data_IF_712175194844
#
_entry.id   IF_712175194844
#
_cell.length_a   1.000
_cell.length_b   1.000
_cell.length_c   1.000
_cell.angle_alpha   90.00
_cell.angle_beta   90.00
_cell.angle_gamma   90.00
#
_symmetry.space_group_name_H-M   'P 1'
#
loop_
_entity.id
_entity.type
_entity.pdbx_description
1 polymer ?
#
# COMPACT_ATOMS: atom_id res chain seq x y z
N UNK A 1 -8.62 10.08 28.13
CA UNK A 1 -8.83 9.85 27.01
C UNK A 1 -9.21 7.86 27.64
N UNK A 2 -9.89 7.53 27.22
CA UNK A 2 -10.62 6.52 27.33
C UNK A 2 -9.97 5.02 26.69
N UNK A 3 -9.39 3.71 26.51
CA UNK A 3 -8.64 2.91 26.27
C UNK A 3 -9.29 2.62 24.90
N UNK A 4 -11.16 2.44 24.78
CA UNK A 4 -11.26 2.37 23.48
C UNK A 4 -10.99 3.21 22.82
N UNK A 5 -11.15 4.52 22.68
CA UNK A 5 -10.64 5.88 22.24
C UNK A 5 -9.44 5.88 21.72
N UNK A 6 -8.56 5.38 22.23
CA UNK A 6 -7.08 4.99 21.63
C UNK A 6 -6.71 3.87 20.54
N UNK A 7 -7.69 2.70 20.93
CA UNK A 7 -7.68 1.79 20.33
C UNK A 7 -8.00 2.27 18.30
N UNK A 8 -9.32 3.32 18.56
CA UNK A 8 -10.12 3.42 17.50
C UNK A 8 -9.14 4.65 16.55
N UNK A 9 -8.85 5.54 17.08
CA UNK A 9 -7.23 6.68 16.77
C UNK A 9 -6.46 6.00 16.03
N UNK A 10 -5.59 4.81 17.30
CA UNK A 10 -4.36 4.29 15.90
C UNK A 10 -4.71 3.37 15.20
N UNK A 11 -6.39 3.04 14.68
CA UNK A 11 -6.87 2.07 14.05
C UNK A 11 -6.53 3.12 12.81
N UNK A 12 -7.14 4.16 12.64
CA UNK A 12 -7.94 5.38 11.66
C UNK A 12 -6.25 5.83 11.65
N UNK A 13 -5.20 6.06 11.88
CA UNK A 13 -3.86 6.79 11.72
C UNK A 13 -3.13 5.53 11.01
N UNK A 14 -3.20 4.20 11.11
CA UNK A 14 -2.62 3.27 10.97
C UNK A 14 -3.42 2.79 9.26
N UNK A 15 -4.63 2.60 9.22
CA UNK A 15 -5.19 3.12 7.94
C UNK A 15 -5.26 4.25 7.25
N UNK A 16 -5.02 5.61 7.19
CA UNK A 16 -4.71 6.59 7.09
C UNK A 16 -3.40 6.24 6.29
N UNK A 17 -1.91 6.36 7.21
CA UNK A 17 -1.28 5.61 6.63
C UNK A 17 -0.64 4.34 5.47
N UNK A 18 -1.63 3.35 5.79
CA UNK A 18 -1.71 1.90 4.68
C UNK A 18 -2.36 2.66 3.28
N UNK A 19 -2.98 3.53 3.51
CA UNK A 19 -3.86 4.18 2.47
C UNK A 19 -2.80 5.79 1.39
N UNK A 20 -2.16 6.55 2.37
CA UNK A 20 -0.87 6.89 1.89
C UNK A 20 0.63 6.29 1.06
N UNK A 21 0.75 4.96 1.97
CA UNK A 21 1.69 3.99 1.08
C UNK A 21 1.03 3.34 -0.23
N UNK A 22 -0.36 3.03 -0.57
CA UNK A 22 -1.07 2.63 -1.66
C UNK A 22 -0.86 3.84 -2.53
N UNK A 23 -1.41 5.11 -2.17
CA UNK A 23 -1.05 6.29 -3.23
C UNK A 23 0.67 6.40 -3.43
N UNK A 24 1.70 6.30 -2.95
CA UNK A 24 3.05 6.08 -2.89
C UNK A 24 3.72 5.23 -3.90
N UNK A 25 2.75 3.99 -3.78
CA UNK A 25 3.26 2.95 -5.12
C UNK A 25 3.08 3.31 -6.43
N UNK A 26 3.09 4.60 -6.36
CA UNK A 26 2.87 5.46 -8.03
C UNK A 26 4.72 5.57 -8.58
N UNK A 27 5.89 5.01 -7.72
CA UNK A 27 6.87 4.73 -8.03
C UNK A 27 7.11 3.43 -8.70
N UNK A 28 7.14 2.09 -7.45
CA UNK A 28 6.60 1.00 -8.33
C UNK A 28 5.82 0.75 -9.68
N UNK A 29 4.85 1.46 -9.51
CA UNK A 29 3.76 1.37 -10.83
C UNK A 29 4.84 2.42 -12.12
N UNK A 30 5.40 3.14 -11.64
CA UNK A 30 6.18 3.63 -13.12
C UNK A 30 7.52 2.56 -13.21
N UNK A 31 7.84 2.26 -12.67
CA UNK A 31 9.29 1.17 -12.68
C UNK A 31 8.73 0.46 -13.63
N UNK A 32 7.38 -0.17 -13.83
CA UNK A 32 7.12 -1.44 -14.49
C UNK A 32 7.05 -0.96 -15.91
N UNK A 33 6.95 0.34 -16.18
CA UNK A 33 6.40 0.97 -17.70
C UNK A 33 8.08 1.50 -18.47
N UNK A 34 8.80 1.57 -17.82
CA UNK A 34 10.74 1.76 -17.78
C UNK A 34 10.87 1.71 -19.75
N UNK A 35 10.47 0.44 -19.91
CA UNK A 35 11.02 0.33 -21.33
C UNK A 35 9.29 0.39 -22.23
N UNK A 36 7.77 0.26 -21.01
CA UNK A 36 7.01 0.70 -22.04
C UNK A 36 7.25 2.27 -22.51
N UNK A 37 7.23 3.31 -22.16
CA UNK A 37 7.44 4.52 -22.14
C UNK A 37 8.73 5.09 -22.78
N UNK A 38 9.73 4.76 -22.20
CA UNK A 38 11.42 4.36 -22.74
C UNK A 38 11.88 4.29 -23.72
N UNK A 39 11.80 4.68 -24.71
CA UNK A 39 12.58 4.00 -26.10
C UNK A 39 13.85 3.75 -26.48
N UNK A 40 14.42 5.48 -25.66
CA UNK A 40 16.06 5.48 -25.76
C UNK A 40 16.06 5.39 -24.72
N UNK A 41 17.67 5.27 -24.51
CA UNK A 41 18.49 5.78 -22.96
C UNK A 41 17.88 6.70 -22.42
N UNK A 42 18.17 7.57 -22.87
CA UNK A 42 17.89 9.15 -22.59
C UNK A 42 16.75 9.32 -21.98
N UNK A 43 15.46 8.52 -22.77
CA UNK A 43 13.89 8.35 -22.10
C UNK A 43 14.01 7.62 -20.35
N UNK A 44 14.45 6.74 -20.95
CA UNK A 44 14.48 5.75 -19.63
C UNK A 44 14.91 6.23 -18.40
N UNK A 45 16.37 6.88 -18.81
CA UNK A 45 17.09 7.71 -17.47
C UNK A 45 16.05 9.00 -17.06
N UNK A 46 15.15 9.49 -17.97
CA UNK A 46 14.07 10.63 -17.55
C UNK A 46 13.15 9.99 -16.95
N UNK A 47 12.47 8.49 -17.17
CA UNK A 47 11.42 8.13 -16.43
C UNK A 47 12.63 7.77 -15.38
N UNK A 48 13.29 6.59 -14.83
CA UNK A 48 14.01 6.89 -13.54
C UNK A 48 14.04 7.75 -12.70
N UNK A 49 14.88 8.84 -13.38
CA UNK A 49 14.97 10.37 -12.41
C UNK A 49 13.28 10.39 -11.93
N UNK A 50 12.36 10.30 -12.45
CA UNK A 50 11.30 11.21 -12.20
C UNK A 50 11.03 10.74 -10.87
N UNK A 51 11.00 8.87 -10.46
CA UNK A 51 10.68 8.23 -9.54
C UNK A 51 11.70 7.99 -8.59
N UNK A 52 12.76 7.97 -9.02
CA UNK A 52 13.86 7.69 -8.54
C UNK A 52 14.25 9.28 -6.86
N UNK A 53 13.63 10.24 -7.28
CA UNK A 53 13.53 11.32 -6.29
C UNK A 53 12.38 11.20 -5.06
N UNK A 54 11.77 9.90 -5.49
CA UNK A 54 10.41 10.08 -4.48
C UNK A 54 10.82 8.10 -4.13
N UNK A 55 11.49 7.28 -4.36
CA UNK A 55 10.95 5.64 -3.89
C UNK A 55 11.72 5.47 -2.73
N UNK A 56 12.37 6.47 -1.46
CA UNK A 56 12.68 6.76 -0.43
C UNK A 56 11.25 7.27 0.31
N UNK A 57 10.50 7.87 -0.38
CA UNK A 57 8.52 8.09 0.41
C UNK A 57 8.16 6.71 0.67
N UNK A 58 8.08 5.86 -0.79
CA UNK A 58 7.28 4.95 -0.43
C UNK A 58 8.08 3.58 0.21
N UNK A 59 9.39 3.77 0.43
CA UNK A 59 9.63 3.09 1.16
C UNK A 59 9.83 2.71 2.66
N UNK A 60 10.25 4.09 3.18
CA UNK A 60 9.91 4.71 4.63
C UNK A 60 8.58 4.74 5.02
N UNK A 61 7.87 4.80 4.23
CA UNK A 61 6.19 4.33 4.47
C UNK A 61 5.74 3.24 4.45
N UNK A 62 6.20 1.89 4.03
CA UNK A 62 6.25 1.32 4.29
C UNK A 62 6.43 0.99 5.35
N UNK A 63 8.00 0.91 6.16
CA UNK A 63 8.39 0.92 7.23
C UNK A 63 7.73 1.38 8.53
N UNK A 64 7.36 2.44 8.15
CA UNK A 64 6.88 3.22 9.25
C UNK A 64 5.18 2.56 9.49
N UNK A 65 4.62 2.12 8.32
CA UNK A 65 3.27 0.99 8.45
C UNK A 65 3.72 0.09 9.56
N UNK A 66 4.73 -0.48 8.77
CA UNK A 66 5.27 -1.67 10.24
C UNK A 66 5.54 -1.72 11.48
N UNK A 67 6.23 -0.36 12.04
CA UNK A 67 6.65 0.15 13.13
C UNK A 67 5.19 0.73 13.84
N UNK A 68 4.39 1.40 13.12
CA UNK A 68 3.08 1.67 13.63
C UNK A 68 1.79 0.68 14.25
N UNK A 69 1.85 -0.40 13.36
CA UNK A 69 1.34 -1.63 13.83
C UNK A 69 2.43 -2.74 14.83
N UNK A 70 3.63 -2.47 14.84
CA UNK A 70 4.84 -2.65 16.02
C UNK A 70 4.10 -2.47 17.43
N UNK A 71 3.69 -0.96 17.35
CA UNK A 71 3.77 -0.24 18.68
C UNK A 71 2.48 -0.25 18.84
N UNK A 72 1.12 -0.19 18.11
CA UNK A 72 -0.16 0.11 18.58
C UNK A 72 -1.11 -1.34 18.64
N UNK A 73 -0.74 -2.54 17.75
CA UNK A 73 -1.20 -3.53 17.72
C UNK A 73 -0.03 -4.90 17.59
N UNK A 74 0.57 -4.85 18.85
CA UNK A 74 1.70 -5.76 18.84
C UNK A 74 1.29 -7.30 18.09
N UNK A 75 0.58 -7.93 18.11
CA UNK A 75 -0.21 -9.17 18.41
C UNK A 75 -0.41 -9.10 17.13
N UNK A 76 -0.88 -8.11 16.23
CA UNK A 76 -0.81 -8.90 14.83
C UNK A 76 0.72 -8.46 13.78
N UNK A 77 1.69 -7.55 14.49
CA UNK A 77 2.72 -7.25 13.55
C UNK A 77 3.87 -8.98 14.28
N UNK A 78 3.70 -9.29 15.47
CA UNK A 78 4.38 -10.80 15.06
C UNK A 78 3.54 -11.68 14.75
N UNK A 79 1.86 -11.98 14.82
CA UNK A 79 1.40 -12.62 13.79
C UNK A 79 1.71 -12.34 12.61
N UNK A 80 1.24 -11.50 11.88
CA UNK A 80 1.64 -10.98 10.62
C UNK A 80 3.05 -10.87 9.83
N UNK A 81 3.91 -10.00 10.16
CA UNK A 81 5.19 -9.68 9.79
C UNK A 81 6.02 -10.97 10.36
N UNK A 82 6.16 -11.47 11.39
CA UNK A 82 6.47 -12.31 12.34
C UNK A 82 6.04 -14.18 11.60
N UNK A 83 5.14 -14.09 12.07
CA UNK A 83 4.29 -15.19 11.22
C UNK A 83 4.48 -15.44 9.82
N UNK A 84 3.59 -15.00 8.69
CA UNK A 84 4.09 -14.83 7.57
C UNK A 84 5.29 -13.97 6.80
N UNK A 85 5.95 -14.29 7.82
CA UNK A 85 7.33 -13.83 7.04
C UNK A 85 7.87 -14.25 6.08
N UNK A 86 7.77 -15.18 4.87
CA UNK A 86 8.01 -15.27 4.14
C UNK A 86 7.74 -14.71 2.31
N UNK A 87 6.27 -14.29 2.89
CA UNK A 87 6.09 -12.91 2.11
C UNK A 87 6.37 -11.79 2.02
N UNK A 88 6.83 -11.36 3.70
CA UNK A 88 6.96 -9.99 3.87
C UNK A 88 8.87 -10.09 3.68
N UNK A 89 9.30 -11.02 3.58
CA UNK A 89 11.01 -10.75 3.24
C UNK A 89 10.53 -10.77 1.71
N UNK A 90 10.12 -11.48 0.63
CA UNK A 90 9.67 -11.57 -0.60
C UNK A 90 9.95 -9.78 -1.05
N UNK A 91 8.69 -8.66 0.08
CA UNK A 91 7.96 -7.82 -0.55
C UNK A 91 9.43 -7.20 -0.16
N UNK A 92 10.17 -7.14 1.46
CA UNK A 92 11.60 -6.39 1.86
C UNK A 92 12.85 -6.64 1.01
N UNK A 93 12.99 -7.53 0.09
CA UNK A 93 13.92 -7.77 -0.64
C UNK A 93 13.59 -7.39 -2.10
N UNK A 94 12.24 -7.28 -2.65
CA UNK A 94 12.31 -6.23 -3.62
C UNK A 94 12.28 -5.21 -3.48
N UNK A 95 12.21 -4.73 -2.07
CA UNK A 95 12.47 -2.73 -2.12
C UNK A 95 13.69 -2.55 -1.72
N UNK A 96 14.69 -3.65 -1.26
CA UNK A 96 15.98 -3.49 -1.12
C UNK A 96 16.68 -3.38 -2.72
N UNK A 97 16.76 -4.65 -3.62
CA UNK A 97 16.62 -4.34 -5.17
C UNK A 97 16.64 -3.39 -5.58
N UNK A 98 15.38 -2.59 -5.41
CA UNK A 98 15.42 -1.13 -5.71
C UNK A 98 15.95 -0.01 -5.58
N UNK A 99 16.18 -0.22 -4.54
CA UNK A 99 17.03 0.86 -3.67
C UNK A 99 18.45 0.64 -4.22
N UNK A 100 19.10 -0.68 -4.70
CA UNK A 100 20.66 -0.91 -5.18
C UNK A 100 20.45 -0.52 -6.57
N UNK A 101 19.12 -0.43 -7.13
CA UNK A 101 19.30 -0.36 -8.30
C UNK A 101 19.14 1.06 -8.84
N UNK A 102 18.31 1.84 -7.99
CA UNK A 102 18.32 3.34 -8.20
C UNK A 102 19.78 3.55 -7.75
N UNK A 103 20.38 3.73 -7.24
CA UNK A 103 21.67 3.96 -6.29
C UNK A 103 22.80 3.23 -7.40
N UNK A 104 22.95 2.54 -8.08
CA UNK A 104 24.31 1.87 -8.85
C UNK A 104 24.03 1.82 -10.24
N UNK A 105 22.72 2.04 -10.88
CA UNK A 105 22.92 1.91 -12.33
C UNK A 105 23.58 2.59 -12.97
N UNK A 106 24.17 3.87 -12.51
CA UNK A 106 25.01 4.97 -13.32
C UNK A 106 26.50 4.85 -12.64
N UNK A 107 26.78 3.99 -11.27
CA UNK A 107 27.78 4.79 -10.70
C UNK A 107 29.29 4.02 -11.81
N UNK A 108 30.30 4.55 -11.43
CA UNK A 108 31.39 4.16 -12.41
C UNK A 108 32.12 2.49 -11.99
N UNK A 109 32.47 1.78 -13.10
CA UNK A 109 32.81 0.28 -12.68
C UNK A 109 31.28 -0.40 -12.83
N UNK A 110 30.48 0.15 -12.70
CA UNK A 110 28.69 -1.17 -13.33
C UNK A 110 29.45 -1.99 -14.15
N UNK A 111 29.58 -3.48 -13.44
CA UNK A 111 29.59 -4.34 -14.24
C UNK A 111 28.82 -4.95 -14.61
N UNK A 112 27.69 -4.97 -14.12
CA UNK A 112 26.26 -5.53 -14.42
C UNK A 112 25.16 -4.92 -15.48
N UNK A 113 26.24 -3.40 -16.00
CA UNK A 113 25.25 -2.43 -16.93
C UNK A 113 23.48 -1.89 -16.14
N UNK A 114 23.72 -0.85 -16.68
CA UNK A 114 22.19 -0.54 -16.15
C UNK A 114 21.02 -1.03 -16.97
N UNK A 115 21.21 -1.73 -17.94
CA UNK A 115 19.85 -2.58 -18.11
C UNK A 115 18.98 -3.93 -17.02
N UNK A 116 20.34 -4.45 -16.39
CA UNK A 116 20.05 -5.18 -15.42
C UNK A 116 19.69 -4.24 -14.01
N UNK A 117 19.83 -3.24 -13.53
CA UNK A 117 19.11 -2.72 -12.76
C UNK A 117 17.72 -2.46 -13.02
N UNK A 118 17.63 -1.74 -14.39
CA UNK A 118 16.62 -1.46 -14.79
C UNK A 118 15.13 -3.13 -15.24
N UNK A 119 15.78 -3.90 -15.29
CA UNK A 119 15.13 -4.82 -14.94
C UNK A 119 14.55 -5.25 -13.64
N UNK A 120 15.67 -4.99 -12.46
CA UNK A 120 15.29 -5.17 -11.14
C UNK A 120 13.97 -4.06 -10.47
N UNK A 121 14.37 -2.65 -11.30
CA UNK A 121 13.26 -1.69 -11.07
C UNK A 121 12.28 -2.43 -11.28
N UNK A 122 11.81 -2.50 -12.85
CA UNK A 122 10.82 -3.81 -13.13
C UNK A 122 9.78 -4.76 -11.89
N UNK A 123 10.93 -5.40 -11.78
CA UNK A 123 10.56 -6.89 -10.75
C UNK A 123 10.01 -6.28 -9.47
N UNK A 124 10.42 -5.08 -9.08
CA UNK A 124 10.16 -4.33 -7.42
C UNK A 124 9.22 -3.76 -8.23
N UNK A 125 8.69 -3.37 -8.92
CA UNK A 125 7.52 -2.26 -9.25
C UNK A 125 6.11 -3.63 -9.70
N UNK A 126 6.25 -4.71 -9.98
CA UNK A 126 5.26 -5.82 -10.18
C UNK A 126 5.31 -6.54 -8.60
N UNK A 127 6.26 -7.08 -7.93
CA UNK A 127 6.34 -7.17 -6.62
C UNK A 127 5.79 -6.98 -5.88
N UNK A 128 6.36 -5.91 -5.53
CA UNK A 128 5.87 -4.91 -4.35
C UNK A 128 4.11 -4.60 -4.21
N UNK A 129 3.60 -3.97 -5.44
CA UNK A 129 2.26 -3.48 -5.26
C UNK A 129 1.35 -4.85 -5.09
N UNK A 130 2.12 -6.02 -6.30
CA UNK A 130 0.86 -7.50 -6.06
C UNK A 130 1.17 -8.10 -4.73
N UNK A 131 1.86 -7.74 -4.03
CA UNK A 131 2.33 -8.50 -2.65
C UNK A 131 1.98 -8.08 -1.75
N UNK A 132 2.23 -6.80 -1.47
CA UNK A 132 1.49 -5.92 -0.61
C UNK A 132 0.30 -5.66 -0.88
N UNK A 133 -0.73 -5.73 -2.28
CA UNK A 133 -1.81 -6.21 -2.20
C UNK A 133 -2.64 -7.35 -1.78
N UNK A 134 -1.88 -8.37 -2.23
CA UNK A 134 -2.17 -10.01 -1.44
C UNK A 134 -2.16 -9.46 0.01
N UNK A 135 -1.25 -8.98 0.49
CA UNK A 135 -1.05 -8.93 2.02
C UNK A 135 -2.30 -8.72 2.45
N UNK A 136 -2.66 -7.27 1.42
CA UNK A 136 -3.86 -6.05 2.68
C UNK A 136 -5.29 -7.09 2.28
N UNK A 137 -5.97 -7.57 0.83
CA UNK A 137 -6.73 -8.79 0.79
C UNK A 137 -6.77 -10.05 2.29
N UNK A 138 -5.75 -10.10 2.85
CA UNK A 138 -6.05 -11.06 4.15
C UNK A 138 -6.62 -10.41 5.21
N UNK A 139 -6.91 -9.40 5.19
CA UNK A 139 -7.66 -8.45 5.92
C UNK A 139 -9.02 -8.77 5.97
N UNK A 140 -9.32 -9.38 4.75
CA UNK A 140 -10.45 -9.74 4.50
C UNK A 140 -11.00 -11.27 4.45
N UNK A 141 -10.15 -11.76 3.75
CA UNK A 141 -9.86 -13.30 3.34
C UNK A 141 -9.13 -13.98 4.54
N UNK A 142 -8.56 -13.90 5.59
CA UNK A 142 -8.12 -13.96 6.63
C UNK A 142 -6.61 -14.92 5.95
N UNK A 143 -6.04 -15.66 7.26
CA UNK A 143 -4.92 -16.21 7.19
C UNK A 143 -3.99 -17.24 8.23
N UNK A 144 -3.75 -18.13 7.76
CA UNK A 144 -3.41 -19.72 8.49
C UNK A 144 -2.73 -19.52 9.26
N UNK A 145 -3.16 -18.92 10.84
CA UNK A 145 -2.32 -18.55 12.58
C UNK A 145 -3.23 -18.96 12.88
N UNK A 146 -2.66 -19.04 14.52
CA UNK A 146 -3.07 -19.72 15.61
C UNK A 146 -2.53 -19.29 16.72
N UNK A 147 -3.80 -18.38 17.73
CA UNK A 147 -3.03 -17.40 18.91
C UNK A 147 -3.51 -18.19 19.87
N UNK A 148 -2.66 -18.52 21.29
CA UNK A 148 -2.46 -19.00 22.58
C UNK A 148 -1.67 -17.95 23.14
N UNK A 149 -2.55 -17.27 23.85
CA UNK A 149 -2.24 -16.12 24.41
C UNK A 149 -1.43 -16.95 26.18
N UNK A 150 -2.23 -17.74 26.42
CA UNK A 150 -1.44 -18.90 27.87
C UNK A 150 0.05 -20.02 27.29
N UNK A 151 0.06 -19.64 26.14
CA UNK A 151 1.21 -20.33 25.77
C UNK A 151 2.84 -19.46 25.81
N UNK A 152 2.76 -18.84 26.71
CA UNK A 152 4.22 -17.94 27.30
C UNK A 152 5.29 -18.37 28.26
N UNK A 153 4.40 -19.44 29.16
CA UNK A 153 5.13 -20.30 30.39
C UNK A 153 5.97 -21.72 29.30
N UNK A 154 5.65 -22.08 28.34
CA UNK A 154 6.29 -22.98 27.53
C UNK A 154 7.74 -22.87 27.24
N UNK A 155 8.54 -23.72 27.78
CA UNK A 155 9.98 -23.65 27.87
C UNK A 155 10.63 -24.12 26.70
N UNK A 156 9.97 -24.54 26.03
CA UNK A 156 10.77 -25.13 24.27
C UNK A 156 10.43 -24.00 23.42
N UNK A 157 9.15 -23.36 23.31
CA UNK A 157 8.62 -22.57 22.35
C UNK A 157 7.27 -21.60 22.91
N UNK A 158 7.74 -20.76 23.30
CA UNK A 158 7.38 -19.97 24.25
C UNK A 158 6.53 -18.29 23.31
N UNK A 159 5.77 -19.26 22.16
CA UNK A 159 5.41 -18.55 21.52
C UNK A 159 3.66 -18.06 21.63
N UNK A 160 3.03 -17.21 21.42
CA UNK A 160 1.97 -16.94 21.46
C UNK A 160 0.98 -16.67 20.25
N UNK A 161 1.54 -16.58 18.92
CA UNK A 161 1.50 -16.43 17.80
C UNK A 161 2.32 -17.09 16.74
N UNK A 162 1.51 -18.88 16.22
CA UNK A 162 2.33 -19.41 14.98
C UNK A 162 1.20 -19.56 13.82
N UNK A 163 2.33 -19.56 12.37
CA UNK A 163 1.65 -20.10 11.47
C UNK A 163 0.88 -21.33 11.43
N UNK A 164 -0.33 -21.80 10.88
CA UNK A 164 -0.69 -23.06 10.97
C UNK A 164 0.31 -23.92 10.22
N UNK A 165 0.71 -23.53 8.91
CA UNK A 165 1.53 -24.46 8.23
C UNK A 165 2.81 -23.98 7.83
N UNK A 166 3.53 -24.63 7.21
CA UNK A 166 5.11 -24.60 7.02
C UNK A 166 5.22 -23.39 5.91
N UNK A 167 4.59 -22.85 5.35
CA UNK A 167 4.38 -21.81 3.92
C UNK A 167 4.87 -20.80 4.70
N UNK A 168 4.65 -20.44 6.06
CA UNK A 168 4.67 -18.86 6.61
C UNK A 168 4.40 -18.02 5.91
N UNK A 169 3.12 -17.25 5.48
CA UNK A 169 2.27 -17.06 4.68
C UNK A 169 2.48 -16.40 3.33
N UNK A 170 3.50 -17.67 2.39
CA UNK A 170 3.16 -17.75 1.10
C UNK A 170 1.97 -18.79 0.17
N UNK A 171 1.05 -19.39 1.28
CA UNK A 171 0.07 -19.27 1.25
C UNK A 171 -1.31 -18.64 1.02
N UNK A 172 -0.97 -17.08 1.33
CA UNK A 172 -2.00 -16.26 0.97
C UNK A 172 -2.01 -15.89 -0.48
N UNK A 173 -1.06 -16.26 -1.69
CA UNK A 173 -0.88 -16.22 -2.43
C UNK A 173 -1.74 -17.16 -3.53
N UNK A 174 -2.30 -17.94 -2.42
CA UNK A 174 -3.15 -19.36 -3.44
C UNK A 174 -4.91 -19.07 -3.23
N UNK A 175 -4.74 -18.25 -2.19
CA UNK A 175 -5.78 -17.46 -2.81
C UNK A 175 -6.12 -16.94 -3.78
N UNK A 176 -6.88 -17.15 -4.70
CA UNK A 176 -6.95 -16.38 -5.97
C UNK A 176 -7.51 -14.87 -5.77
N UNK A 177 -8.25 -14.34 -4.59
CA UNK A 177 -8.96 -13.31 -4.33
C UNK A 177 -8.19 -12.34 -3.71
N UNK A 178 -6.90 -12.94 -2.99
CA UNK A 178 -5.79 -12.18 -2.44
C UNK A 178 -4.89 -11.66 -3.93
N UNK A 179 -4.37 -12.93 -5.01
CA UNK A 179 -4.14 -12.11 -6.31
C UNK A 179 -4.80 -11.08 -6.88
N UNK A 180 -6.52 -11.24 -7.32
CA UNK A 180 -7.21 -10.45 -7.67
C UNK A 180 -7.18 -8.95 -6.90
N UNK A 181 -6.90 -8.83 -5.95
CA UNK A 181 -6.76 -7.42 -4.72
C UNK A 181 -5.30 -6.86 -5.74
N UNK A 182 -4.31 -7.87 -5.24
CA UNK A 182 -2.66 -7.60 -5.28
C UNK A 182 -2.31 -7.20 -7.17
N UNK A 183 -3.16 -8.01 -8.13
CA UNK A 183 -3.22 -7.61 -9.14
C UNK A 183 -4.02 -6.04 -9.61
N UNK A 184 -5.47 -6.16 -8.71
CA UNK A 184 -5.83 -4.56 -8.81
C UNK A 184 -4.54 -3.00 -8.47
N UNK A 185 -4.13 -3.62 -7.48
CA UNK A 185 -3.55 -2.59 -6.66
C UNK A 185 -2.24 -2.12 -7.56
N UNK A 186 -1.63 -3.32 -8.27
CA UNK A 186 -0.85 -3.36 -9.16
C UNK A 186 -1.08 -2.16 -10.53
N UNK A 187 -2.11 -2.71 -11.15
CA UNK A 187 -2.87 -1.57 -11.91
C UNK A 187 -2.99 0.07 -11.36
N UNK A 188 -3.85 -0.10 -10.37
CA UNK A 188 -3.66 1.36 -9.77
C UNK A 188 -2.51 2.21 -9.74
N UNK A 189 -1.72 1.15 -9.10
CA UNK A 189 0.18 1.55 -9.26
C UNK A 189 0.64 2.27 -10.38
N UNK A 190 0.40 1.52 -11.77
CA UNK A 190 0.87 1.91 -12.91
C UNK A 190 -0.35 3.04 -13.21
N UNK A 191 -1.31 3.22 -12.90
CA UNK A 191 -2.10 4.75 -13.17
C UNK A 191 -1.58 5.86 -12.95
N UNK A 192 -1.47 5.29 -11.30
CA UNK A 192 -0.60 6.51 -10.54
C UNK A 192 0.52 6.85 -10.71
N UNK A 193 1.91 5.93 -11.07
CA UNK A 193 2.56 6.63 -12.37
C UNK A 193 2.88 7.25 -13.30
N UNK A 194 1.67 6.70 -14.57
CA UNK A 194 1.45 7.16 -15.74
C UNK A 194 1.03 8.32 -15.27
N UNK A 195 -0.21 9.08 -14.32
CA UNK A 195 -0.41 10.03 -13.86
C UNK A 195 0.83 11.31 -13.49
N UNK A 196 1.61 10.53 -12.35
CA UNK A 196 2.86 11.25 -11.77
C UNK A 196 4.07 11.40 -12.61
N UNK A 197 4.05 10.39 -13.63
CA UNK A 197 5.15 10.93 -15.00
C UNK A 197 5.17 12.02 -15.76
N UNK A 198 3.56 11.79 -16.12
CA UNK A 198 2.91 13.36 -17.07
C UNK A 198 2.80 14.92 -16.68
N UNK A 199 2.86 14.38 -15.01
CA UNK A 199 2.64 15.94 -14.08
C UNK A 199 3.78 16.34 -13.87
N UNK A 200 5.45 15.35 -13.69
CA UNK A 200 6.68 15.76 -13.27
C UNK A 200 7.54 16.16 -14.95
N UNK A 201 7.47 15.25 -15.73
CA UNK A 201 8.30 15.15 -16.81
C UNK A 201 7.69 16.09 -17.86
N UNK A 202 8.83 16.92 -18.62
CA UNK A 202 8.13 17.83 -19.76
C UNK A 202 8.72 17.44 -21.02
N UNK A 203 8.37 16.57 -21.55
CA UNK A 203 8.69 15.80 -22.86
C UNK A 203 7.44 15.53 -23.07
N UNK A 204 7.44 15.73 -24.72
CA UNK A 204 5.94 15.77 -25.30
C UNK A 204 5.57 14.15 -25.77
N UNK A 205 6.44 13.86 -26.34
CA UNK A 205 6.49 12.02 -26.54
C UNK A 205 6.01 11.29 -24.87
N UNK A 206 6.95 11.35 -24.60
CA UNK A 206 6.45 10.84 -23.05
C UNK A 206 5.08 10.90 -22.51
N UNK A 207 4.38 12.47 -22.64
CA UNK A 207 3.34 12.58 -22.23
C UNK A 207 2.24 11.95 -23.16
N UNK A 208 2.71 11.93 -24.02
CA UNK A 208 1.57 11.03 -25.44
C UNK A 208 1.50 9.49 -25.21
N UNK A 209 2.53 9.17 -24.65
CA UNK A 209 3.01 7.66 -24.41
C UNK A 209 2.06 7.27 -22.73
N UNK A 210 2.65 8.35 -22.26
CA UNK A 210 1.69 8.06 -20.97
C UNK A 210 -0.14 8.28 -21.22
N UNK A 211 -0.70 9.03 -21.83
CA UNK A 211 -2.36 8.96 -22.00
C UNK A 211 -2.69 7.82 -23.05
N UNK A 212 -1.81 7.25 -23.94
CA UNK A 212 -2.36 6.39 -24.99
C UNK A 212 -2.37 4.62 -24.06
N UNK A 213 -1.15 4.56 -22.74
CA UNK A 213 -1.37 3.69 -21.72
C UNK A 213 -2.02 4.07 -20.81
N UNK A 214 -3.03 5.08 -20.60
CA UNK A 214 -3.73 5.41 -18.92
C UNK A 214 -4.86 4.57 -19.03
N UNK A 215 -5.62 4.76 -20.23
CA UNK A 215 -6.85 3.81 -20.40
C UNK A 215 -6.77 2.25 -20.38
N UNK A 216 -6.04 1.77 -21.06
CA UNK A 216 -5.96 0.05 -20.60
C UNK A 216 -5.58 -0.25 -19.12
N UNK A 217 -5.05 0.52 -18.47
CA UNK A 217 -4.64 -0.04 -16.77
C UNK A 217 -5.49 0.65 -16.31
N UNK A 218 -6.46 1.65 -16.60
CA UNK A 218 -7.93 1.89 -15.93
C UNK A 218 -8.79 0.95 -16.29
N UNK A 219 -9.09 -0.27 -17.33
CA UNK A 219 -10.11 -0.93 -17.56
C UNK A 219 -9.34 -1.94 -16.67
N UNK A 220 -8.21 -2.61 -16.88
CA UNK A 220 -7.55 -3.73 -16.23
C UNK A 220 -7.77 -3.42 -14.75
N UNK A 221 -7.72 -2.09 -14.12
CA UNK A 221 -7.60 -1.76 -12.55
C UNK A 221 -9.12 -2.09 -12.07
N UNK A 222 -10.03 -1.54 -12.32
CA UNK A 222 -11.75 -1.42 -12.64
C UNK A 222 -11.91 -3.15 -12.54
N UNK A 223 -11.91 -3.90 -13.73
CA UNK A 223 -11.84 -4.91 -14.11
C UNK A 223 -11.72 -6.07 -12.54
N UNK A 224 -10.52 -5.83 -11.82
CA UNK A 224 -9.86 -6.63 -10.71
C UNK A 224 -10.66 -6.00 -9.54
N UNK A 225 -10.22 -4.60 -10.10
CA UNK A 225 -10.54 -4.19 -8.55
C UNK A 225 -12.59 -4.23 -7.77
N UNK A 226 -13.17 -4.11 -9.04
CA UNK A 226 -14.72 -4.39 -8.85
C UNK A 226 -15.03 -5.30 -8.58
N UNK A 227 -14.05 -6.76 -9.23
CA UNK A 227 -14.48 -8.17 -9.02
C UNK A 227 -13.82 -8.13 -7.82
N UNK A 228 -12.91 -8.19 -6.80
CA UNK A 228 -12.69 -8.19 -5.57
C UNK A 228 -13.98 -7.43 -4.46
N UNK A 229 -14.14 -6.17 -4.93
CA UNK A 229 -14.97 -4.99 -4.26
C UNK A 229 -16.72 -5.64 -3.89
N UNK A 230 -17.21 -6.26 -5.49
CA UNK A 230 -18.43 -6.61 -5.19
C UNK A 230 -18.51 -7.79 -4.21
N UNK A 231 -17.37 -8.84 -4.53
CA UNK A 231 -17.65 -10.07 -3.90
C UNK A 231 -16.93 -9.65 -1.88
N UNK A 232 -16.62 -8.73 -1.84
CA UNK A 232 -15.85 -8.21 -0.60
C UNK A 232 -18.00 -7.99 0.15
N UNK A 233 -18.56 -7.12 -0.39
CA UNK A 233 -20.00 -6.78 -0.05
C UNK A 233 -20.89 -7.81 0.24
N UNK A 234 -20.85 -8.80 -0.41
CA UNK A 234 -21.54 -10.02 -0.57
C UNK A 234 -21.27 -11.41 0.16
N UNK A 235 -19.77 -11.65 0.54
CA UNK A 235 -19.27 -12.43 0.85
C UNK A 235 -19.55 -12.24 2.86
N UNK A 236 -19.48 -13.61 3.45
CA UNK A 236 -19.60 -13.53 4.91
C UNK A 236 -18.20 -12.76 5.12
N UNK A 237 -18.59 -11.83 6.67
CA UNK A 237 -17.01 -11.56 7.16
C UNK A 237 -17.19 -11.83 8.33
N UNK A 238 -16.42 -11.64 9.32
CA UNK A 238 -15.41 -11.97 10.79
C UNK A 238 -16.09 -10.52 11.77
N UNK A 239 -17.50 -11.29 12.43
CA UNK A 239 -17.41 -10.34 13.79
C UNK A 239 -17.39 -10.71 14.86
N UNK A 240 -17.14 -10.15 16.07
CA UNK A 240 -17.24 -10.29 17.44
C UNK A 240 -18.13 -9.54 17.93
N UNK A 241 -18.28 -10.33 19.16
CA UNK A 241 -19.38 -10.03 20.68
C UNK A 241 -18.50 -9.29 21.09
N UNK A 242 -18.91 -7.88 21.70
CA UNK A 242 -18.69 -6.94 22.22
C UNK A 242 -17.97 -7.25 23.53
N UNK A 243 -19.01 -8.14 24.29
CA UNK A 243 -19.33 -8.79 25.73
C UNK A 243 -18.75 -9.32 26.11
N UNK A 244 -18.32 -10.64 25.34
CA UNK A 244 -17.71 -12.06 25.46
C UNK A 244 -16.31 -12.31 24.38
N UNK A 245 -16.35 -11.08 23.08
CA UNK A 245 -14.98 -11.10 22.36
C UNK A 245 -15.03 -12.69 21.32
N UNK A 246 -16.10 -13.17 21.99
CA UNK A 246 -16.17 -14.41 20.53
C UNK A 246 -16.73 -14.13 19.30
N UNK A 247 -15.55 -14.66 18.05
CA UNK A 247 -15.98 -14.53 17.13
C UNK A 247 -17.02 -15.18 15.93
N UNK A 248 -17.31 -14.64 15.14
CA UNK A 248 -18.52 -15.40 14.23
C UNK A 248 -19.03 -15.05 13.29
N UNK A 249 -19.28 -15.73 11.82
CA UNK A 249 -19.00 -15.45 10.44
C UNK A 249 -20.64 -15.14 10.61
N UNK A 250 -20.69 -13.75 10.21
CA UNK A 250 -22.08 -13.23 9.52
C UNK A 250 -21.76 -12.61 8.33
N UNK A 251 -22.83 -12.82 7.40
CA UNK A 251 -23.16 -12.73 6.02
C UNK A 251 -23.29 -11.35 5.56
N UNK A 252 -22.64 -11.26 4.48
CA UNK A 252 -22.96 -9.03 4.28
C UNK A 252 -21.87 -8.22 5.28
N UNK A 253 -21.64 -8.59 5.81
CA UNK A 253 -20.61 -8.10 7.42
C UNK A 253 -20.05 -6.48 6.77
N UNK A 254 -19.27 -7.08 5.68
CA UNK A 254 -18.86 -5.64 5.01
C UNK A 254 -19.40 -4.29 4.57
N UNK A 255 -20.58 -5.17 3.72
CA UNK A 255 -21.67 -4.09 3.12
C UNK A 255 -22.36 -3.56 5.09
N UNK A 256 -22.90 -4.56 5.42
CA UNK A 256 -23.28 -3.84 6.72
C UNK A 256 -22.24 -2.53 7.35
N UNK A 257 -21.38 -2.97 7.26
CA UNK A 257 -20.22 -1.85 8.05
C UNK A 257 -20.70 -0.77 6.54
N UNK A 258 -20.58 -0.70 6.01
CA UNK A 258 -20.46 0.86 5.03
C UNK A 258 -21.89 0.89 5.50
N UNK A 259 -22.98 0.34 5.48
CA UNK A 259 -24.54 1.04 5.78
C UNK A 259 -24.48 1.07 7.64
N UNK A 260 -24.11 0.57 7.80
CA UNK A 260 -24.00 1.32 9.50
C UNK A 260 -23.44 2.73 9.63
N UNK A 261 -21.94 2.10 9.36
CA UNK A 261 -20.57 3.60 8.94
C UNK A 261 -21.59 4.59 7.75
N UNK A 262 -22.00 4.95 7.48
CA UNK A 262 -22.72 5.41 6.34
C UNK A 262 -22.08 6.44 5.96
N UNK A 263 -21.51 7.79 6.93
CA UNK A 263 -20.25 8.38 6.20
C UNK A 263 -19.23 8.04 5.71
N UNK A 264 -18.99 6.64 5.66
CA UNK A 264 -17.63 6.07 4.98
C UNK A 264 -18.52 6.06 3.54
N UNK A 265 -19.51 5.31 3.55
CA UNK A 265 -19.91 5.07 2.10
C UNK A 265 -19.81 6.30 1.23
N UNK A 266 -20.33 7.66 2.03
CA UNK A 266 -19.98 9.48 1.00
C UNK A 266 -18.82 9.27 0.76
N UNK A 267 -17.91 9.38 1.81
CA UNK A 267 -15.96 8.85 1.37
C UNK A 267 -15.72 8.00 0.64
N UNK A 268 -16.31 7.20 0.49
CA UNK A 268 -15.88 5.86 -0.86
C UNK A 268 -16.35 6.30 -1.70
N UNK A 269 -17.53 7.47 -2.11
CA UNK A 269 -18.57 7.60 -3.31
C UNK A 269 -17.20 8.80 -3.91
N UNK A 270 -16.93 9.92 -3.02
CA UNK A 270 -16.15 11.15 -3.14
C UNK A 270 -14.96 10.65 -3.76
N UNK A 271 -14.24 9.32 -2.61
CA UNK A 271 -12.78 8.95 -3.48
C UNK A 271 -12.59 8.09 -4.61
N UNK A 272 -13.69 7.39 -5.03
CA UNK A 272 -13.66 6.93 -6.95
C UNK A 272 -14.17 7.89 -7.68
N UNK A 273 -14.98 8.98 -7.00
CA UNK A 273 -15.05 9.94 -7.61
C UNK A 273 -13.97 10.82 -8.17
N UNK A 274 -13.03 11.39 -7.70
CA UNK A 274 -12.08 11.93 -7.21
C UNK A 274 -10.92 11.15 -8.17
N UNK A 275 -11.00 9.96 -8.20
CA UNK A 275 -9.93 8.76 -8.92
C UNK A 275 -10.28 8.77 -10.52
N UNK A 276 -11.60 8.49 -10.68
CA UNK A 276 -11.71 8.36 -11.78
C UNK A 276 -11.95 10.40 -12.35
N UNK A 277 -12.25 11.19 -11.51
CA UNK A 277 -12.13 12.70 -12.81
C UNK A 277 -10.45 12.96 -12.65
N UNK A 278 -9.48 12.85 -12.20
CA UNK A 278 -7.96 12.76 -12.50
C UNK A 278 -8.01 11.94 -13.67
N UNK A 279 -8.51 10.37 -13.65
CA UNK A 279 -7.58 9.61 -14.90
C UNK A 279 -8.55 10.17 -15.74
N UNK A 280 -10.03 10.56 -16.05
CA UNK A 280 -10.60 10.53 -17.01
C UNK A 280 -10.20 12.34 -17.70
N UNK A 281 -10.19 13.27 -16.89
CA UNK A 281 -9.62 14.58 -17.36
C UNK A 281 -8.34 14.76 -17.80
N UNK A 282 -7.47 13.65 -17.20
CA UNK A 282 -6.12 13.56 -17.65
C UNK A 282 -5.91 12.90 -19.05
N UNK A 283 -7.04 11.50 -19.29
CA UNK A 283 -6.79 11.39 -20.41
C UNK A 283 -7.80 12.16 -21.67
N UNK A 284 -8.90 12.63 -21.34
CA UNK A 284 -9.57 13.30 -22.58
C UNK A 284 -8.56 14.69 -22.70
N UNK A 285 -7.96 15.64 -21.62
CA UNK A 285 -7.44 16.70 -22.50
C UNK A 285 -5.95 16.74 -22.06
N UNK A 286 -5.14 16.97 -23.13
CA UNK A 286 -3.88 17.29 -23.46
C UNK A 286 -2.85 17.62 -22.52
N UNK A 287 -3.49 19.17 -22.15
CA UNK A 287 -3.05 20.24 -21.91
C UNK A 287 -3.04 19.76 -20.01
N UNK A 288 -4.35 18.92 -19.74
CA UNK A 288 -4.35 18.70 -18.03
C UNK A 288 -2.96 17.72 -17.84
N UNK A 289 -2.06 17.92 -17.21
CA UNK A 289 -1.25 17.39 -16.20
C UNK A 289 -1.21 16.89 -14.65
N UNK A 290 -1.85 17.74 -14.15
CA UNK A 290 -2.23 17.92 -12.65
C UNK A 290 -3.10 16.75 -12.22
N UNK A 291 -3.71 15.77 -13.20
CA UNK A 291 -4.39 14.76 -12.70
C UNK A 291 -4.45 13.18 -11.34
N UNK A 292 -3.06 13.50 -11.31
CA UNK A 292 -2.17 12.94 -10.02
C UNK A 292 -2.76 13.35 -8.46
N UNK A 293 -2.81 14.49 -8.74
CA UNK A 293 -3.40 14.80 -7.59
C UNK A 293 -4.83 14.48 -7.14
N UNK A 294 -6.05 14.77 -7.46
CA UNK A 294 -7.65 14.01 -7.38
C UNK A 294 -7.23 12.77 -7.43
N UNK A 295 -6.69 11.75 -8.31
CA UNK A 295 -6.46 10.57 -8.18
C UNK A 295 -5.82 10.23 -6.87
N UNK A 296 -4.88 10.54 -6.68
CA UNK A 296 -4.14 10.41 -5.52
C UNK A 296 -5.23 10.37 -4.04
N UNK A 297 -5.26 11.70 -4.22
CA UNK A 297 -6.53 12.23 -3.06
C UNK A 297 -7.88 10.87 -2.91
N UNK A 298 -8.16 10.75 -4.44
CA UNK A 298 -9.70 9.42 -4.78
C UNK A 298 -8.22 8.29 -4.26
N UNK A 299 -7.63 7.71 -4.20
CA UNK A 299 -7.01 6.36 -3.79
C UNK A 299 -6.88 6.29 -2.10
N UNK A 300 -6.30 7.33 -1.70
CA UNK A 300 -6.64 7.67 -0.25
C UNK A 300 -7.61 7.51 0.58
N UNK A 301 -8.79 8.01 0.03
CA UNK A 301 -10.08 8.16 0.56
C UNK A 301 -10.60 6.60 0.35
N UNK A 302 -10.21 5.90 -1.09
CA UNK A 302 -10.79 4.12 -1.09
C UNK A 302 -10.24 3.60 -0.01
N UNK A 303 -9.02 3.55 -0.22
CA UNK A 303 -7.85 2.59 0.72
C UNK A 303 -8.31 2.54 2.14
N UNK A 304 -8.54 4.09 2.96
CA UNK A 304 -8.69 4.61 4.05
C UNK A 304 -10.29 3.48 4.46
N UNK A 305 -11.20 3.63 3.65
CA UNK A 305 -12.74 3.43 4.15
C UNK A 305 -12.16 2.07 3.98
N UNK A 306 -11.84 1.10 2.89
CA UNK A 306 -11.78 -0.34 2.99
C UNK A 306 -10.60 -0.71 4.53
N UNK A 307 -10.04 -0.46 4.59
CA UNK A 307 -9.32 -0.49 5.97
C UNK A 307 -10.27 -0.24 6.95
N UNK A 308 -10.95 0.80 7.06
CA UNK A 308 -11.51 1.52 8.49
C UNK A 308 -13.11 0.10 8.59
N UNK A 309 -13.39 -0.12 7.40
CA UNK A 309 -14.61 -1.10 7.61
C UNK A 309 -13.83 -2.74 8.09
N UNK A 310 -12.90 -2.93 7.36
CA UNK A 310 -12.23 -4.12 7.90
C UNK A 310 -11.86 -4.17 9.56
N UNK A 311 -11.73 -3.01 9.67
CA UNK A 311 -11.90 -3.34 11.65
C UNK A 311 -12.78 -2.14 12.76
N UNK A 312 -14.09 -1.49 11.96
CA UNK A 312 -14.70 -1.07 12.89
C UNK A 312 -15.77 -2.10 13.20
N UNK A 313 -16.94 -1.53 13.72
CA UNK A 313 -18.02 -1.75 14.10
C UNK A 313 -18.04 -3.42 14.56
N UNK A 314 -17.70 -3.69 15.32
CA UNK A 314 -16.81 -5.15 15.72
C UNK A 314 -16.57 -6.14 14.72
N UNK A 315 -15.89 -6.22 14.41
CA UNK A 315 -15.07 -6.76 13.14
C UNK A 315 -14.03 -7.03 13.65
N UNK A 316 -13.77 -8.34 12.92
CA UNK A 316 -12.32 -9.04 13.46
C UNK A 316 -11.00 -8.53 11.87
N UNK A 317 -10.47 -7.46 12.29
CA UNK A 317 -9.76 -7.04 10.95
C UNK A 317 -8.30 -7.89 10.27
N UNK A 318 -8.34 -9.24 11.09
CA UNK A 318 -7.10 -9.77 10.82
C UNK A 318 -8.00 -10.94 11.46
N UNK A 319 -8.47 -12.01 10.41
CA UNK A 319 -9.50 -13.67 10.62
C UNK A 319 -8.36 -14.25 10.47
N UNK A 320 -7.98 -15.19 11.41
CA UNK A 320 -7.47 -16.56 10.88
C UNK A 320 -8.84 -17.67 10.36
N UNK A 321 -8.32 -18.77 9.90
CA UNK A 321 -8.75 -19.71 8.53
C UNK A 321 -8.47 -21.11 9.32
N UNK A 322 -7.24 -20.78 10.26
CA UNK A 322 -6.92 -22.35 10.91
C UNK A 322 -7.90 -22.28 11.88
N UNK A 323 -8.09 -21.24 13.36
CA UNK A 323 -9.25 -20.86 14.30
C UNK A 323 -9.80 -19.62 13.95
N UNK A 324 -11.02 -19.47 14.35
CA UNK A 324 -11.41 -18.46 14.14
C UNK A 324 -11.59 -17.62 15.37
N UNK A 325 -11.85 -17.94 16.35
CA UNK A 325 -10.96 -17.73 17.77
C UNK A 325 -9.98 -17.01 17.92
N UNK A 326 -8.89 -17.46 16.96
CA UNK A 326 -7.41 -16.58 16.94
C UNK A 326 -8.04 -15.57 16.10
N UNK A 327 -8.76 -14.82 15.69
CA UNK A 327 -8.94 -13.88 14.56
C UNK A 327 -8.53 -12.62 15.79
N UNK A 328 -7.63 -11.72 15.08
CA UNK A 328 -7.00 -10.53 15.72
C UNK A 328 -8.37 -9.33 15.23
N UNK A 329 -8.71 -8.70 16.69
CA UNK A 329 -9.93 -7.43 16.76
C UNK A 329 -8.91 -6.20 16.78
N UNK A 330 -9.47 -4.78 16.69
CA UNK A 330 -8.87 -4.13 17.77
C UNK A 330 -8.62 -4.11 19.25
N UNK A 331 -9.47 -4.36 19.53
CA UNK A 331 -9.55 -4.76 21.05
C UNK A 331 -8.49 -5.85 21.65
N UNK A 332 -8.39 -7.00 20.98
CA UNK A 332 -7.64 -8.33 21.20
C UNK A 332 -6.40 -8.20 21.08
N UNK A 333 -5.79 -7.62 19.92
CA UNK A 333 -4.18 -7.08 19.55
C UNK A 333 -3.63 -5.91 19.88
N UNK A 334 -4.55 -4.91 20.33
CA UNK A 334 -3.96 -3.30 20.64
C UNK A 334 -2.84 -3.49 21.88
N UNK A 335 -1.99 -2.80 22.02
CA UNK A 335 -1.00 -2.74 23.01
C UNK A 335 -1.39 -2.05 24.45
N UNK A 336 -0.93 -1.88 25.61
CA UNK A 336 -1.44 -1.48 26.73
C UNK A 336 -1.56 -0.36 26.67
N UNK A 337 -2.90 0.18 27.41
CA UNK A 337 -3.27 2.09 27.63
C UNK A 337 -1.90 2.51 27.64
N UNK A 338 -0.80 2.13 28.81
CA UNK A 338 0.28 3.57 28.85
C UNK A 338 0.83 3.59 27.54
N UNK A 339 1.16 2.49 26.58
CA UNK A 339 1.66 2.61 25.47
C UNK A 339 0.98 3.64 24.44
N UNK A 340 -0.39 3.34 24.10
CA UNK A 340 -0.78 3.65 23.36
C UNK A 340 -1.27 5.18 23.59
N UNK A 341 -1.47 5.48 25.05
CA UNK A 341 -1.38 6.79 25.69
C UNK A 341 -0.32 7.74 25.07
N UNK A 342 1.10 7.57 25.72
CA UNK A 342 2.26 8.15 25.34
C UNK A 342 2.54 8.12 23.48
N UNK A 343 1.45 6.85 22.74
CA UNK A 343 2.05 7.17 21.44
C UNK A 343 1.48 8.61 21.30
N UNK A 344 0.24 8.28 21.59
CA UNK A 344 -0.76 9.82 21.13
C UNK A 344 0.12 10.95 21.31
N UNK A 345 0.79 11.23 22.58
CA UNK A 345 1.58 12.36 22.67
C UNK A 345 2.39 12.39 21.19
N UNK A 346 3.11 11.42 21.03
CA UNK A 346 3.97 11.47 19.95
C UNK A 346 3.18 11.67 18.63
N UNK A 347 2.68 11.33 18.58
CA UNK A 347 1.43 11.52 17.33
C UNK A 347 1.41 12.74 16.70
N UNK A 348 1.25 13.87 18.19
CA UNK A 348 0.89 15.29 17.61
C UNK A 348 1.94 16.17 16.71
N UNK A 349 2.97 15.56 16.87
CA UNK A 349 4.29 15.93 15.82
C UNK A 349 4.28 15.25 14.46
N UNK A 350 3.08 14.33 13.95
CA UNK A 350 2.63 14.22 12.62
C UNK A 350 2.32 15.32 11.66
N UNK A 351 1.51 16.14 12.32
CA UNK A 351 1.54 17.12 11.41
C UNK A 351 2.80 18.21 11.18
N UNK A 352 4.00 18.38 11.92
CA UNK A 352 5.19 19.00 11.39
C UNK A 352 5.71 18.46 10.75
N UNK A 353 5.80 16.65 10.43
CA UNK A 353 6.71 16.09 9.67
C UNK A 353 5.78 16.09 8.47
N UNK A 354 4.65 15.86 8.52
CA UNK A 354 3.94 16.61 7.06
C UNK A 354 3.97 17.35 6.40
N UNK A 355 4.06 18.67 6.97
CA UNK A 355 4.65 20.02 6.56
C UNK A 355 6.17 19.68 6.14
N UNK A 356 6.85 19.01 6.62
CA UNK A 356 8.79 18.56 5.88
C UNK A 356 7.99 18.05 4.93
N UNK A 357 7.74 17.06 4.87
CA UNK A 357 7.13 16.32 3.62
C UNK A 357 6.68 16.77 2.57
N UNK A 358 5.97 17.68 2.66
CA UNK A 358 5.10 18.61 1.66
C UNK A 358 6.02 19.80 1.29
N UNK A 359 7.07 20.17 1.88
CA UNK A 359 8.03 20.73 2.14
C UNK A 359 9.06 20.33 0.75
N UNK A 360 9.35 19.32 0.97
CA UNK A 360 10.48 18.58 0.38
C UNK A 360 9.63 18.05 -0.99
N UNK A 361 8.82 17.97 -0.89
CA UNK A 361 7.88 17.51 -1.91
C UNK A 361 8.02 18.29 -3.29
N UNK A 362 7.45 19.68 -2.55
CA UNK A 362 7.42 20.39 -3.40
C UNK A 362 8.78 21.01 -3.83
N UNK A 363 9.84 21.31 -3.07
CA UNK A 363 11.03 21.32 -3.55
C UNK A 363 11.35 20.57 -4.48
N UNK A 364 11.68 19.26 -4.71
CA UNK A 364 11.64 18.39 -5.53
C UNK A 364 11.10 18.41 -6.59
N UNK A 365 9.96 18.86 -7.03
CA UNK A 365 8.98 18.99 -8.15
C UNK A 365 8.83 20.24 -8.85
N UNK A 366 9.54 21.44 -7.84
CA UNK A 366 9.33 22.87 -8.45
C UNK A 366 9.60 23.06 -9.70
N UNK A 367 10.79 22.24 -10.36
CA UNK A 367 11.16 22.15 -11.32
C UNK A 367 11.07 20.81 -12.74
N UNK A 368 9.98 21.04 -13.75
CA UNK A 368 10.07 19.84 -14.16
C UNK A 368 11.31 19.40 -14.65
N UNK A 369 11.65 17.83 -15.18
CA UNK A 369 12.69 17.11 -15.15
C UNK A 369 12.32 17.59 -17.46
N UNK A 370 13.53 17.32 -17.27
CA UNK A 370 13.93 17.95 -19.49
C UNK A 370 14.90 16.43 -19.26
N UNK A 371 15.12 16.46 -20.95
CA UNK A 371 16.38 15.15 -21.18
C UNK A 371 17.62 16.31 -21.98
N UNK A 372 17.88 17.79 -21.25
CA UNK A 372 18.78 18.31 -21.03
C UNK A 372 18.97 18.18 -19.91
N UNK A 373 18.05 18.09 -18.59
CA UNK A 373 18.81 18.13 -16.90
C UNK A 373 19.37 16.67 -17.31
N UNK A 374 19.13 15.39 -18.06
CA UNK A 374 19.80 14.29 -18.01
C UNK A 374 20.93 14.41 -18.58
N UNK A 375 21.31 15.09 -19.77
CA UNK A 375 22.12 14.67 -20.69
C UNK A 375 23.62 15.62 -19.21
N UNK A 376 23.25 16.35 -18.92
CA UNK A 376 24.49 17.32 -17.95
C UNK A 376 24.69 16.40 -16.97
N UNK A 377 25.91 16.07 -17.24
CA UNK A 377 26.97 15.13 -16.27
C UNK A 377 27.21 15.46 -14.94
N UNK A 378 26.88 16.94 -14.79
CA UNK A 378 27.39 17.33 -13.33
C UNK A 378 25.74 17.38 -13.12
N UNK A 379 24.42 16.85 -13.33
CA UNK A 379 23.67 16.49 -12.43
C UNK A 379 23.62 15.69 -11.56
N UNK A 380 22.86 15.85 -10.58
CA UNK A 380 22.84 14.18 -9.29
C UNK A 380 21.82 13.50 -9.81
N UNK A 381 21.92 13.11 -11.00
CA UNK A 381 20.18 12.56 -11.56
C UNK A 381 20.53 11.06 -11.63
N UNK A 382 19.73 9.94 -11.13
CA UNK A 382 19.85 8.70 -11.24
C UNK A 382 20.08 7.97 -12.26
#
# INVERSE_FOLDING_TARGET
MSYTFLQHYWWLLISLLGALLVFLLFVQGANTLIFELGKTPEERRLVINSTGRKWEFTFTTLVTFGGAFFAAFPLFYSTSFGGAYWLWMIILFSFVIQAVSYEFQNKLGNFLGARTFQVCLIINGIVGPLLLGGAVATFFDGSNFVVDKANVTALSQPVISHWANASCGLDALLDPWNVVLGVAVLFLARILGLLYMRNNIDEATLRERCCKKLLPNTVAFLVFFLAFFVRLLVKDGYAYDAGTGVVSMVSGKYLSNLLTLWPLAIVLLIGVAALLYGILRTWLKADYASGIWPAGIGTVLVVLVLFLIAGWNTTAYYPSNADLQSSLTIVNSSSSLFTLKTMFYVSLLIPFVLAYIAYCWHAMDHKKLTVEEVKDEESEAY
#
